data_IF_890792288440
#
_entry.id   IF_890792288440
#
_cell.length_a   1.000
_cell.length_b   1.000
_cell.length_c   1.000
_cell.angle_alpha   90.00
_cell.angle_beta   90.00
_cell.angle_gamma   90.00
#
_symmetry.space_group_name_H-M   'P 1'
#
loop_
_entity.id
_entity.type
_entity.pdbx_description
1 polymer ?
#
# COMPACT_ATOMS: atom_id res chain seq x y z
N UNK A 1 2.51 -4.27 -5.47
CA UNK A 1 2.17 -5.64 -5.77
C UNK A 1 1.47 -6.25 -4.59
N UNK A 2 0.31 -7.11 -4.73
CA UNK A 2 0.11 -7.96 -3.57
C UNK A 2 1.11 -9.64 -3.93
N UNK A 3 2.25 -9.62 -2.83
CA UNK A 3 2.63 -10.92 -2.83
C UNK A 3 2.04 -11.74 -1.83
N UNK A 4 2.20 -12.99 -2.47
CA UNK A 4 1.41 -14.38 -1.85
C UNK A 4 1.91 -15.81 -2.05
N UNK A 5 2.72 -15.90 -0.81
CA UNK A 5 3.61 -16.95 -0.42
C UNK A 5 2.70 -17.65 0.27
N UNK A 6 3.07 -19.41 0.08
CA UNK A 6 2.76 -19.97 1.46
C UNK A 6 1.59 -19.43 2.15
N UNK A 7 0.41 -19.11 1.48
CA UNK A 7 -1.07 -18.94 2.27
C UNK A 7 -1.05 -18.04 3.25
N UNK A 8 -0.04 -17.27 3.14
CA UNK A 8 0.45 -15.54 3.67
C UNK A 8 0.24 -14.57 2.60
N UNK A 9 -0.16 -13.09 2.57
CA UNK A 9 0.21 -12.16 1.89
C UNK A 9 0.53 -10.87 2.29
N UNK A 10 1.25 -10.41 1.43
CA UNK A 10 1.82 -8.70 2.09
C UNK A 10 1.49 -7.87 0.89
N UNK A 11 1.74 -6.50 1.20
CA UNK A 11 1.32 -5.66 0.45
C UNK A 11 2.81 -5.23 -0.21
N UNK A 12 3.55 -4.76 -1.54
CA UNK A 12 4.86 -4.53 -1.65
C UNK A 12 4.28 -3.40 -2.47
N UNK A 13 4.96 -2.04 -1.99
CA UNK A 13 5.47 -1.17 -2.90
C UNK A 13 5.96 -1.23 -4.11
N UNK A 14 5.71 -0.30 -5.08
CA UNK A 14 7.40 -0.58 -6.36
C UNK A 14 8.60 -0.15 -6.07
N UNK A 15 8.67 0.48 -5.22
CA UNK A 15 10.03 1.31 -4.60
C UNK A 15 10.62 0.24 -2.98
N UNK A 16 10.08 -1.06 -3.30
CA UNK A 16 10.69 -1.85 -2.32
C UNK A 16 10.25 -2.01 -0.99
N UNK A 17 9.39 -0.92 -0.95
CA UNK A 17 8.67 -1.05 0.95
C UNK A 17 7.74 -2.18 1.04
N UNK A 18 7.86 -2.84 1.52
CA UNK A 18 6.51 -4.22 2.21
C UNK A 18 5.77 -3.85 3.63
N UNK A 19 4.93 -4.22 3.96
CA UNK A 19 3.88 -4.11 5.13
C UNK A 19 4.38 -5.41 5.75
N UNK A 20 3.28 -5.57 6.47
CA UNK A 20 3.23 -7.12 7.53
C UNK A 20 2.51 -7.75 6.59
N UNK A 21 3.34 -8.86 6.93
CA UNK A 21 2.91 -10.30 6.36
C UNK A 21 1.54 -10.92 7.25
N UNK A 22 -0.02 -11.12 6.63
CA UNK A 22 -1.06 -11.63 6.76
C UNK A 22 -1.43 -13.05 6.19
N UNK A 23 -2.26 -13.87 6.66
CA UNK A 23 -2.93 -14.92 6.12
C UNK A 23 -3.66 -14.48 5.22
N UNK A 24 -3.87 -14.97 4.12
CA UNK A 24 -4.80 -15.13 2.64
C UNK A 24 -6.12 -14.54 2.93
N UNK A 25 -7.04 -14.98 4.07
CA UNK A 25 -8.10 -14.80 4.37
C UNK A 25 -8.27 -14.04 5.14
N UNK A 26 -7.02 -12.80 5.64
CA UNK A 26 -7.03 -11.71 6.70
C UNK A 26 -6.69 -10.66 5.49
N UNK A 27 -7.32 -10.67 4.32
CA UNK A 27 -7.63 -9.59 3.00
C UNK A 27 -7.94 -8.27 3.84
N UNK A 28 -9.04 -8.52 3.89
CA UNK A 28 -9.99 -7.45 4.93
C UNK A 28 -9.05 -6.24 5.80
N UNK A 29 -8.31 -7.19 6.31
CA UNK A 29 -7.56 -6.52 8.10
C UNK A 29 -6.37 -6.36 7.32
N UNK A 30 -5.21 -6.57 6.10
CA UNK A 30 -4.26 -6.14 5.96
C UNK A 30 -4.36 -4.50 5.30
N UNK A 31 -6.01 -4.71 4.11
CA UNK A 31 -5.98 -3.62 3.88
C UNK A 31 -6.36 -2.15 4.56
N UNK A 32 -7.20 -2.57 5.81
CA UNK A 32 -7.26 -1.64 7.44
C UNK A 32 -6.45 -1.43 7.88
N UNK A 33 -5.40 -2.19 8.70
CA UNK A 33 -4.37 -2.39 9.25
C UNK A 33 -3.49 -0.88 8.35
N UNK A 34 -3.20 -1.26 7.10
CA UNK A 34 -2.31 -0.74 5.84
C UNK A 34 -2.42 0.75 5.75
N UNK A 35 -4.12 0.80 5.75
CA UNK A 35 -4.68 2.44 5.60
C UNK A 35 -4.08 3.10 7.12
N UNK A 36 -4.34 2.20 8.17
CA UNK A 36 -4.08 2.80 9.27
C UNK A 36 -2.77 3.22 9.61
N UNK A 37 -1.76 2.42 8.90
CA UNK A 37 -0.22 2.68 8.83
C UNK A 37 -0.13 3.34 8.08
N UNK A 38 -0.81 4.32 7.32
CA UNK A 38 -0.82 5.25 6.44
C UNK A 38 -0.21 4.60 4.91
N UNK A 39 -0.82 3.61 4.92
CA UNK A 39 -0.46 3.07 3.06
C UNK A 39 -1.69 3.75 2.41
N UNK A 40 -1.51 4.26 1.50
CA UNK A 40 -2.85 4.60 0.03
C UNK A 40 -2.95 3.25 -0.61
N UNK A 41 -4.14 3.00 -0.05
CA UNK A 41 -4.81 1.48 -0.43
C UNK A 41 -5.83 1.60 -1.38
N UNK A 42 -6.59 1.89 -2.45
CA UNK A 42 -7.58 1.67 -3.17
C UNK A 42 -7.83 0.67 -4.34
N UNK A 43 -8.86 1.22 -5.13
CA UNK A 43 -9.70 0.11 -5.64
C UNK A 43 -10.15 0.86 -7.06
N UNK A 44 -9.32 0.59 -8.09
CA UNK A 44 -9.37 1.70 -9.54
C UNK A 44 -9.69 1.05 -10.40
N UNK A 45 -11.08 0.57 -11.46
CA UNK A 45 -10.89 0.25 -12.54
C UNK A 45 -11.57 -1.26 -12.43
N UNK A 46 -11.62 -1.74 -10.93
CA UNK A 46 -11.56 -2.95 -10.85
C UNK A 46 -10.47 -3.73 -9.85
N UNK A 47 -9.32 -2.94 -9.93
CA UNK A 47 -7.87 -3.40 -9.38
C UNK A 47 -7.57 -2.72 -8.28
N UNK A 48 -6.93 -3.59 -7.35
CA UNK A 48 -6.67 -3.04 -6.17
C UNK A 48 -4.87 -2.56 -6.46
N UNK A 49 -5.03 -0.94 -6.23
CA UNK A 49 -3.56 -0.48 -6.48
C UNK A 49 -3.53 0.35 -4.75
N UNK A 50 -1.93 0.13 -4.38
CA UNK A 50 -1.31 0.44 -3.23
C UNK A 50 0.04 0.96 -3.54
N UNK A 51 -0.01 1.95 -2.99
CA UNK A 51 1.21 2.88 -2.32
C UNK A 51 1.59 3.12 -1.01
N UNK A 52 3.45 2.92 -0.79
CA UNK A 52 3.67 3.09 0.84
C UNK A 52 3.21 4.62 1.02
N UNK A 53 3.20 5.14 2.82
CA UNK A 53 3.08 6.68 2.64
C UNK A 53 4.27 7.21 2.05
N UNK A 54 5.55 6.92 2.15
CA UNK A 54 6.44 7.86 1.35
C UNK A 54 6.43 8.14 0.04
N UNK A 55 5.62 6.91 -1.13
CA UNK A 55 5.16 7.09 -2.03
C UNK A 55 3.65 7.89 -2.72
N UNK A 56 3.02 7.64 -1.49
CA UNK A 56 1.97 8.10 -1.88
C UNK A 56 1.99 9.54 -0.92
N UNK A 57 2.82 9.92 -0.14
CA UNK A 57 2.78 11.32 -0.27
C UNK A 57 2.99 12.40 -1.24
N UNK A 58 1.92 13.09 -1.82
CA UNK A 58 2.14 14.12 -2.20
C UNK A 58 3.63 14.70 -1.73
N UNK A 59 4.44 15.22 -3.29
CA UNK A 59 5.55 15.70 -3.28
C UNK A 59 5.55 17.07 -2.82
N UNK A 60 6.24 17.18 -1.36
CA UNK A 60 6.15 19.09 -1.09
C UNK A 60 5.74 19.72 -2.46
N UNK A 61 5.34 20.24 -2.51
CA UNK A 61 5.04 21.03 -4.31
C UNK A 61 5.91 22.47 -3.71
N UNK A 62 6.92 22.04 -4.39
CA UNK A 62 7.94 23.28 -4.19
C UNK A 62 7.37 24.22 -5.23
N UNK A 63 6.67 25.11 -4.09
CA UNK A 63 5.56 26.75 -4.50
C UNK A 63 6.66 26.98 -5.30
N UNK A 64 6.39 27.67 -6.37
CA UNK A 64 6.88 28.49 -7.81
C UNK A 64 7.90 29.63 -6.90
N UNK A 65 9.09 29.32 -6.74
CA UNK A 65 10.11 30.88 -6.29
C UNK A 65 9.23 31.62 -7.71
N UNK A 66 8.50 32.43 -7.03
CA UNK A 66 8.32 33.55 -7.63
C UNK A 66 9.99 35.10 -7.77
#
# INVERSE_FOLDING_TARGET
MIERDSGKQQLVCDCGASHKVYAADDFTIMITEAKADGWKVQKVAGEWEHSCPDCAAPSPRKGTLL
#
